data_IF_549095017743
#
_entry.id   IF_549095017743
#
_cell.length_a   1.000
_cell.length_b   1.000
_cell.length_c   1.000
_cell.angle_alpha   90.00
_cell.angle_beta   90.00
_cell.angle_gamma   90.00
#
_symmetry.space_group_name_H-M   'P 1'
#
loop_
_entity.id
_entity.type
_entity.pdbx_description
1 polymer ?
#
# COMPACT_ATOMS: atom_id res chain seq x y z
N UNK A 1 -16.48 -3.73 16.46
CA UNK A 1 -14.78 -4.36 15.79
C UNK A 1 -14.52 -4.32 15.27
N UNK A 2 -12.57 -3.87 15.06
CA UNK A 2 -12.03 -3.28 13.73
C UNK A 2 -11.43 -4.42 13.23
N UNK A 3 -12.18 -5.64 12.70
CA UNK A 3 -11.47 -6.52 11.67
C UNK A 3 -11.02 -5.94 10.46
N UNK A 4 -9.55 -6.32 10.91
CA UNK A 4 -8.69 -5.90 9.51
C UNK A 4 -8.29 -7.07 8.74
N UNK A 5 -8.60 -7.18 7.10
CA UNK A 5 -8.11 -7.92 6.65
C UNK A 5 -6.74 -8.59 6.13
N UNK A 6 -6.33 -9.51 6.06
CA UNK A 6 -4.71 -9.76 6.19
C UNK A 6 -3.86 -8.66 5.30
N UNK A 7 -4.23 -8.56 4.22
CA UNK A 7 -3.30 -6.95 3.25
C UNK A 7 -3.77 -5.69 4.02
N UNK A 8 -4.58 -4.98 4.62
CA UNK A 8 -4.82 -4.47 5.67
C UNK A 8 -3.57 -4.31 6.79
N UNK A 9 -3.79 -5.27 6.88
CA UNK A 9 -2.56 -5.56 8.49
C UNK A 9 -1.47 -5.51 8.11
N UNK A 10 -1.07 -6.13 6.74
CA UNK A 10 0.59 -5.92 5.91
C UNK A 10 1.28 -4.48 5.81
N UNK A 11 -0.37 -3.58 5.34
CA UNK A 11 0.10 -2.65 5.02
C UNK A 11 0.43 -1.40 6.27
N UNK A 12 -0.29 -2.10 7.41
CA UNK A 12 -0.40 -1.45 8.63
C UNK A 12 1.10 -1.70 9.34
N UNK A 13 1.90 -3.01 9.05
CA UNK A 13 3.11 -3.47 9.78
C UNK A 13 3.94 -2.88 9.08
N UNK A 14 3.77 -2.15 7.73
CA UNK A 14 4.92 -1.61 7.29
C UNK A 14 5.13 -0.15 7.48
N UNK A 15 3.41 0.54 7.78
CA UNK A 15 3.21 1.82 8.15
C UNK A 15 3.70 1.37 9.84
N UNK A 16 3.76 1.25 10.57
CA UNK A 16 4.00 0.83 11.70
C UNK A 16 5.26 0.18 12.51
N UNK A 17 6.60 -0.48 11.36
CA UNK A 17 7.69 -1.21 12.00
C UNK A 17 9.14 -0.51 10.51
N UNK A 18 9.95 -0.15 10.87
CA UNK A 18 9.88 0.78 12.20
C UNK A 18 8.89 2.32 12.71
N UNK A 19 8.28 2.18 13.33
CA UNK A 19 7.83 3.53 13.65
C UNK A 19 8.27 4.12 14.83
N UNK A 20 7.86 5.35 15.22
CA UNK A 20 7.98 6.42 16.47
C UNK A 20 6.94 5.57 17.78
N UNK A 21 7.30 5.70 18.69
CA UNK A 21 6.34 5.56 19.84
C UNK A 21 5.02 5.72 19.41
N UNK A 22 3.86 5.18 19.11
CA UNK A 22 2.81 5.67 18.84
C UNK A 22 1.72 5.44 19.97
N UNK A 23 0.67 6.17 20.16
CA UNK A 23 -0.45 6.03 21.59
C UNK A 23 -1.34 5.94 20.62
N UNK A 24 -1.96 5.04 22.09
CA UNK A 24 -3.38 4.42 20.93
C UNK A 24 -4.37 5.26 20.05
N UNK A 25 -4.96 6.45 20.19
CA UNK A 25 -4.84 7.01 19.10
C UNK A 25 -4.62 7.23 17.58
N UNK A 26 -3.29 7.72 18.10
CA UNK A 26 -2.24 7.86 16.63
C UNK A 26 -2.27 6.07 15.93
N UNK A 27 -2.18 5.33 16.53
CA UNK A 27 -2.71 3.71 16.11
C UNK A 27 -3.71 3.49 15.44
N UNK A 28 -4.75 4.11 15.84
CA UNK A 28 -5.90 3.95 14.95
C UNK A 28 -5.62 4.49 13.97
N UNK A 29 -5.20 5.78 14.08
CA UNK A 29 -5.36 6.56 12.92
C UNK A 29 -4.54 6.30 11.67
N UNK A 30 -3.10 5.43 11.85
CA UNK A 30 -2.98 4.74 10.93
C UNK A 30 -3.09 3.59 10.24
N UNK A 31 -4.15 2.84 11.47
CA UNK A 31 -4.97 1.79 10.86
C UNK A 31 -6.27 2.46 9.68
N UNK A 32 -6.71 3.68 10.06
CA UNK A 32 -7.66 4.15 9.35
C UNK A 32 -7.16 4.33 8.39
N UNK A 33 -5.39 4.70 7.91
CA UNK A 33 -4.97 5.35 6.78
C UNK A 33 -4.61 3.80 6.24
N UNK A 34 -4.28 2.78 6.66
CA UNK A 34 -4.08 2.01 6.09
C UNK A 34 -5.01 1.17 5.21
N UNK A 35 -6.03 1.01 5.58
CA UNK A 35 -7.63 0.64 4.79
C UNK A 35 -7.76 1.50 4.03
N UNK A 36 -7.80 2.63 3.76
CA UNK A 36 -8.08 3.78 2.98
C UNK A 36 -7.09 3.81 1.86
N UNK A 37 -5.75 3.85 1.97
CA UNK A 37 -4.49 3.46 1.27
C UNK A 37 -4.88 2.36 0.13
N UNK A 38 -5.47 0.97 1.13
CA UNK A 38 -5.20 -0.13 0.16
C UNK A 38 -6.46 0.10 -0.44
N UNK A 39 -7.43 -0.19 0.01
CA UNK A 39 -9.26 0.29 -0.98
C UNK A 39 -8.29 1.33 -2.78
N UNK A 40 -7.88 2.95 -2.33
CA UNK A 40 -7.09 3.71 -3.43
C UNK A 40 -6.09 2.80 -4.33
N UNK A 41 -5.11 2.14 -3.41
CA UNK A 41 -4.35 1.20 -4.64
C UNK A 41 -5.03 0.29 -5.15
N UNK A 42 -6.27 -0.99 -4.99
CA UNK A 42 -6.64 -1.25 -5.70
C UNK A 42 -7.56 -1.16 -7.24
N UNK A 43 -7.94 0.14 -6.66
CA UNK A 43 -8.51 0.61 -8.15
C UNK A 43 -7.64 0.94 -8.41
N UNK A 44 -6.45 1.63 -8.21
CA UNK A 44 -5.08 1.79 -9.58
C UNK A 44 -4.65 0.28 -10.37
N UNK A 45 -4.52 -0.96 -9.57
CA UNK A 45 -3.94 -1.92 -9.61
C UNK A 45 -4.74 -3.01 -10.54
N UNK A 46 -5.33 -2.41 -11.71
CA UNK A 46 -6.06 -3.05 -12.93
C UNK A 46 -5.24 -3.36 -13.68
N UNK A 47 -5.64 -3.81 -15.15
CA UNK A 47 -4.82 -4.37 -16.22
C UNK A 47 -4.03 -3.59 -16.62
N UNK A 48 -2.77 -4.45 -16.44
CA UNK A 48 -1.30 -3.85 -17.33
C UNK A 48 -1.09 -2.69 -16.35
N UNK A 49 -1.80 -2.70 -14.86
CA UNK A 49 -0.73 -1.32 -14.10
C UNK A 49 0.41 -0.85 -14.11
N UNK A 50 1.22 -2.10 -13.93
CA UNK A 50 2.68 -2.06 -13.75
C UNK A 50 3.73 -1.55 -15.34
N UNK A 51 3.09 -1.83 -16.23
CA UNK A 51 3.35 -1.54 -17.60
C UNK A 51 3.26 -0.09 -18.09
N UNK A 52 2.23 0.49 -17.85
CA UNK A 52 1.42 1.94 -17.74
C UNK A 52 2.64 2.88 -16.55
N UNK A 53 3.31 3.71 -17.36
CA UNK A 53 4.12 4.66 -16.65
C UNK A 53 2.56 5.50 -16.00
N UNK A 54 1.49 5.78 -16.46
CA UNK A 54 0.55 6.54 -15.73
C UNK A 54 0.44 6.24 -14.56
N UNK A 55 0.16 5.17 -14.78
CA UNK A 55 -0.41 4.27 -13.61
C UNK A 55 0.84 4.20 -12.36
N UNK A 56 1.64 3.68 -12.72
CA UNK A 56 2.98 3.17 -11.79
C UNK A 56 3.21 4.88 -11.12
N UNK A 57 2.65 6.12 -11.84
CA UNK A 57 3.14 7.64 -11.49
C UNK A 57 1.86 7.72 -10.35
N UNK A 58 0.82 7.61 -10.81
CA UNK A 58 -0.56 7.60 -9.98
C UNK A 58 -0.29 6.60 -8.62
N UNK A 59 -0.05 5.40 -8.81
CA UNK A 59 0.03 5.06 -7.41
C UNK A 59 1.05 5.45 -6.72
N UNK A 60 2.24 5.95 -6.87
CA UNK A 60 3.32 6.39 -6.13
C UNK A 60 3.13 7.67 -5.56
N UNK A 61 1.89 8.66 -6.03
CA UNK A 61 1.25 10.17 -6.17
C UNK A 61 -0.03 9.54 -4.94
N UNK A 62 -0.68 8.52 -5.13
CA UNK A 62 -1.66 8.15 -4.36
C UNK A 62 -0.86 7.80 -2.68
N UNK A 63 0.01 7.29 -2.54
CA UNK A 63 0.52 6.77 -1.60
C UNK A 63 1.17 7.66 -0.66
N UNK A 64 1.67 8.77 -1.44
CA UNK A 64 2.39 10.06 -0.71
C UNK A 64 1.38 10.63 -0.28
N UNK A 65 0.06 11.36 -1.21
CA UNK A 65 -0.67 11.86 -1.02
C UNK A 65 -1.62 11.35 0.53
N UNK A 66 -1.97 10.37 0.27
CA UNK A 66 -2.78 9.18 1.49
C UNK A 66 -2.24 9.09 2.58
N UNK A 67 -0.89 9.08 2.19
CA UNK A 67 0.48 9.11 3.79
C UNK A 67 0.62 10.71 4.55
N UNK A 68 0.73 12.02 3.31
CA UNK A 68 0.65 13.00 3.92
C UNK A 68 -0.25 13.51 4.91
N UNK A 69 -1.76 13.19 3.77
CA UNK A 69 -2.89 13.13 4.77
C UNK A 69 -3.00 13.09 6.36
N UNK A 70 -2.44 11.37 5.96
CA UNK A 70 -2.99 10.65 7.00
C UNK A 70 -2.51 10.02 8.65
N UNK A 71 -1.08 10.59 8.14
CA UNK A 71 0.00 9.81 9.25
C UNK A 71 -0.22 10.53 9.86
N UNK A 72 0.24 10.59 11.46
CA UNK A 72 0.15 11.22 12.67
C UNK A 72 1.42 11.66 12.41
N UNK A 73 1.39 13.13 13.45
CA UNK A 73 3.08 13.85 13.13
C UNK A 73 4.05 13.44 13.98
N UNK A 74 3.99 12.52 14.31
CA UNK A 74 5.08 11.45 14.94
C UNK A 74 6.03 10.94 13.75
N UNK A 75 5.75 10.99 12.81
CA UNK A 75 5.68 10.59 11.49
C UNK A 75 7.09 11.78 11.06
N UNK A 76 8.32 11.42 11.10
CA UNK A 76 9.53 12.41 10.67
C UNK A 76 9.33 12.39 8.92
N UNK A 77 9.46 13.14 8.32
CA UNK A 77 9.90 13.45 6.56
C UNK A 77 10.58 12.62 6.36
N UNK A 78 11.59 11.88 7.15
CA UNK A 78 12.70 10.55 6.71
C UNK A 78 11.88 9.29 7.05
N UNK A 79 10.94 8.87 7.76
CA UNK A 79 10.21 7.66 8.13
C UNK A 79 8.99 7.90 7.35
N UNK A 80 8.20 9.17 6.95
CA UNK A 80 7.66 8.84 5.62
C UNK A 80 8.13 8.67 4.37
N UNK A 81 8.92 9.01 3.86
CA UNK A 81 9.46 8.95 2.60
C UNK A 81 10.10 7.63 2.65
N UNK A 82 10.43 7.00 3.50
CA UNK A 82 10.94 5.52 4.02
C UNK A 82 9.47 4.99 3.89
N UNK A 83 8.38 5.12 4.15
CA UNK A 83 7.33 4.42 4.09
C UNK A 83 6.60 4.05 3.03
N UNK A 84 6.08 5.59 2.36
CA UNK A 84 6.05 5.83 0.75
C UNK A 84 7.04 4.86 -0.35
N UNK A 85 8.02 4.68 0.13
CA UNK A 85 8.98 3.70 -0.80
C UNK A 85 8.58 2.18 -0.44
N UNK A 86 8.93 1.71 0.86
CA UNK A 86 8.16 0.51 1.38
C UNK A 86 7.02 0.22 1.31
N UNK A 87 6.18 0.73 0.55
CA UNK A 87 4.62 0.39 0.34
C UNK A 87 4.79 0.18 -1.09
N UNK A 88 5.21 1.26 -1.82
CA UNK A 88 5.37 1.10 -3.06
C UNK A 88 6.52 -0.24 -3.40
N UNK A 89 7.12 -0.66 -2.61
CA UNK A 89 8.15 -2.29 -2.50
C UNK A 89 6.98 -3.20 -3.01
N UNK A 90 6.34 -2.75 -1.49
CA UNK A 90 5.44 -4.36 -1.51
C UNK A 90 4.16 -4.60 -2.24
N UNK A 91 3.63 -3.17 -2.68
CA UNK A 91 2.36 -3.29 -3.54
C UNK A 91 3.56 -4.11 -5.11
N UNK A 92 4.58 -3.29 -5.46
CA UNK A 92 5.31 -4.26 -6.81
C UNK A 92 5.54 -5.71 -6.55
N UNK A 93 5.66 -6.06 -5.43
CA UNK A 93 6.24 -7.49 -5.30
C UNK A 93 5.06 -8.26 -4.98
N UNK A 94 3.87 -7.73 -3.86
CA UNK A 94 2.49 -8.63 -3.78
C UNK A 94 1.60 -8.84 -5.21
N UNK A 95 1.35 -7.74 -6.01
CA UNK A 95 0.70 -7.38 -6.97
C UNK A 95 1.66 -7.94 -8.37
N UNK A 96 2.20 -9.08 -8.36
CA UNK A 96 2.78 -9.23 -9.64
C UNK A 96 1.37 -9.22 -11.11
N UNK A 97 1.75 -8.96 -11.95
CA UNK A 97 1.57 -8.69 -13.06
C UNK A 97 -0.30 -9.86 -13.42
N UNK A 98 -1.26 -10.46 -13.10
CA UNK A 98 -1.70 -11.43 -13.72
C UNK A 98 -1.57 -12.10 -14.63
N UNK A 99 -0.61 -12.87 -15.01
CA UNK A 99 0.08 -13.62 -16.50
C UNK A 99 -1.07 -14.57 -16.14
N UNK A 100 -2.29 -14.37 -16.35
CA UNK A 100 -3.29 -15.34 -16.91
C UNK A 100 -2.65 -16.44 -18.03
N UNK A 101 -2.19 -17.00 -17.92
CA UNK A 101 -1.61 -18.46 -18.75
C UNK A 101 -2.79 -18.40 -19.58
N UNK A 102 -2.78 -18.10 -20.99
CA UNK A 102 -3.01 -17.58 -21.99
C UNK A 102 -2.96 -19.54 -22.60
N UNK A 103 -2.02 -20.55 -21.80
CA UNK A 103 -1.92 -21.49 -22.72
C UNK A 103 -1.28 -22.89 -21.25
N UNK A 104 -2.90 -22.76 -20.41
CA UNK A 104 -2.19 -23.37 -19.54
C UNK A 104 -3.74 -24.75 -19.43
N UNK A 105 -4.15 -25.28 -20.85
CA UNK A 105 -5.61 -26.30 -21.17
C UNK A 105 -5.11 -26.89 -22.65
N UNK A 106 -4.30 -27.97 -22.30
CA UNK A 106 -4.29 -29.05 -23.10
C UNK A 106 -4.74 -29.08 -24.90
N UNK A 107 -3.15 -29.65 -25.18
CA UNK A 107 -2.55 -30.56 -25.86
C UNK A 107 -1.54 -30.70 -26.02
N UNK A 108 -0.79 -31.90 -26.07
CA UNK A 108 -0.93 -33.01 -26.62
C UNK A 108 0.18 -33.73 -25.55
#
# INVERSE_FOLDING_TARGET
RENMSEEELVIFDILTRPAPELTPEERAEVKRVARELLDRLKELLVLNWRQKTTARSQLKLTIEDTLDTGLPRVYTPELYRQKCSTVFEHVYESYPESHLSIYTTIVM
#
